data_IF_795114941088
#
_entry.id   IF_795114941088
#
_cell.length_a   1.000
_cell.length_b   1.000
_cell.length_c   1.000
_cell.angle_alpha   90.00
_cell.angle_beta   90.00
_cell.angle_gamma   90.00
#
_symmetry.space_group_name_H-M   'P 1'
#
loop_
_entity.id
_entity.type
_entity.pdbx_description
1 polymer ?
#
# COMPACT_ATOMS: atom_id res chain seq x y z
N UNK A 1 -21.11 -10.50 -14.22
CA UNK A 1 -21.06 -10.96 -12.24
C UNK A 1 -19.60 -10.90 -11.84
N UNK A 2 -19.77 -9.75 -10.60
CA UNK A 2 -18.82 -9.32 -10.04
C UNK A 2 -17.96 -10.74 -9.16
N UNK A 3 -16.41 -10.63 -9.78
CA UNK A 3 -15.65 -11.45 -9.04
C UNK A 3 -15.29 -10.81 -7.81
N UNK A 4 -15.18 -12.19 -6.99
CA UNK A 4 -14.89 -11.88 -5.63
C UNK A 4 -13.22 -12.02 -6.17
N UNK A 5 -12.77 -10.65 -5.00
CA UNK A 5 -10.98 -10.58 -5.30
C UNK A 5 -10.61 -11.20 -3.98
N UNK A 6 -9.36 -12.27 -4.16
CA UNK A 6 -9.13 -12.99 -3.20
C UNK A 6 -7.98 -12.48 -2.59
N UNK A 7 -8.25 -12.94 -1.07
CA UNK A 7 -6.52 -12.47 -0.80
C UNK A 7 -5.52 -12.50 -1.06
N UNK A 8 -5.32 -13.04 -1.80
CA UNK A 8 -3.68 -13.58 -2.77
C UNK A 8 -3.99 -12.29 -3.74
N UNK A 9 -4.89 -11.60 -4.50
CA UNK A 9 -5.15 -10.81 -5.26
C UNK A 9 -4.98 -9.38 -4.55
N UNK A 10 -5.35 -9.40 -3.37
CA UNK A 10 -5.42 -8.60 -2.49
C UNK A 10 -3.80 -7.86 -2.33
N UNK A 11 -3.51 -8.88 -1.39
CA UNK A 11 -2.19 -8.41 -1.32
C UNK A 11 -0.96 -8.41 -2.78
N UNK A 12 -1.33 -8.94 -3.79
CA UNK A 12 -0.46 -8.42 -4.89
C UNK A 12 -0.81 -7.19 -5.15
N UNK A 13 -1.88 -6.63 -5.09
CA UNK A 13 -2.70 -5.08 -5.38
C UNK A 13 -2.15 -4.56 -4.64
N UNK A 14 -1.98 -4.81 -3.31
CA UNK A 14 -0.96 -3.75 -2.24
C UNK A 14 0.36 -3.74 -2.58
N UNK A 15 1.01 -4.52 -3.14
CA UNK A 15 2.26 -4.31 -3.26
C UNK A 15 2.40 -3.85 -4.61
N UNK A 16 1.64 -3.60 -5.34
CA UNK A 16 1.70 -3.25 -6.44
C UNK A 16 1.60 -1.25 -6.41
N UNK A 17 0.51 -1.22 -5.54
CA UNK A 17 0.60 0.34 -4.89
C UNK A 17 2.18 0.64 -4.11
N UNK A 18 2.40 0.16 -3.37
CA UNK A 18 3.98 0.04 -2.91
C UNK A 18 4.46 0.47 -4.19
N UNK A 19 4.80 -0.24 -5.06
CA UNK A 19 5.82 -0.10 -5.97
C UNK A 19 5.69 1.04 -6.53
N UNK A 20 4.42 1.83 -7.36
CA UNK A 20 4.18 2.93 -7.73
C UNK A 20 4.32 3.88 -7.00
N UNK A 21 3.94 3.40 -5.35
CA UNK A 21 4.65 4.66 -4.69
C UNK A 21 6.10 5.35 -4.97
N UNK A 22 6.90 4.24 -4.61
CA UNK A 22 8.43 3.64 -4.83
C UNK A 22 8.81 4.54 -6.21
N UNK A 23 7.81 4.37 -7.37
CA UNK A 23 8.51 5.14 -8.29
C UNK A 23 7.84 6.21 -8.81
N UNK A 24 7.13 6.81 -8.05
CA UNK A 24 7.15 8.47 -7.70
C UNK A 24 7.99 9.35 -7.79
N UNK A 25 8.33 10.20 -9.01
CA UNK A 25 9.12 11.23 -8.82
C UNK A 25 8.82 12.30 -7.80
N UNK A 26 9.92 12.57 -7.05
CA UNK A 26 9.89 13.96 -6.03
C UNK A 26 10.21 15.36 -7.05
N UNK A 27 9.32 16.04 -7.34
CA UNK A 27 10.07 17.10 -8.26
C UNK A 27 10.58 18.01 -7.70
N UNK A 28 11.94 18.68 -8.78
CA UNK A 28 12.88 19.94 -7.84
C UNK A 28 12.02 20.89 -8.23
N UNK A 29 10.81 21.31 -8.68
CA UNK A 29 10.47 22.51 -8.92
C UNK A 29 9.51 23.45 -7.68
N UNK A 30 9.57 22.84 -6.50
CA UNK A 30 9.53 24.13 -5.51
C UNK A 30 8.33 23.33 -4.72
N UNK A 31 7.57 24.01 -3.78
CA UNK A 31 6.71 23.27 -2.66
C UNK A 31 5.27 22.80 -3.17
N UNK A 32 4.66 23.37 -4.11
CA UNK A 32 3.55 22.73 -5.19
C UNK A 32 3.58 21.20 -5.18
N UNK A 33 4.38 20.71 -5.78
CA UNK A 33 4.71 19.70 -6.14
C UNK A 33 5.33 18.60 -4.77
N UNK A 34 5.87 19.27 -3.92
CA UNK A 34 6.33 18.50 -2.77
C UNK A 34 5.20 18.10 -2.14
N UNK A 35 4.00 19.11 -2.39
CA UNK A 35 2.42 18.73 -1.78
C UNK A 35 1.59 17.42 -2.51
N UNK A 36 1.83 17.57 -3.70
CA UNK A 36 1.10 16.78 -4.81
C UNK A 36 1.96 15.42 -4.72
N UNK A 37 3.19 15.09 -4.43
CA UNK A 37 4.08 13.91 -4.43
C UNK A 37 3.23 13.23 -2.99
N UNK A 38 3.52 13.94 -1.84
CA UNK A 38 2.97 13.83 -0.27
C UNK A 38 1.52 13.40 -0.72
N UNK A 39 0.69 14.00 -1.35
CA UNK A 39 -0.69 13.28 -1.66
C UNK A 39 -0.83 12.52 -1.95
N UNK A 40 -0.07 11.79 -3.61
CA UNK A 40 -0.50 10.62 -4.28
C UNK A 40 0.21 9.96 -3.62
N UNK A 41 1.36 9.83 -2.58
CA UNK A 41 2.27 8.61 -1.84
C UNK A 41 1.42 8.31 -1.13
N UNK A 42 0.45 9.18 -0.03
CA UNK A 42 -0.41 8.81 1.20
C UNK A 42 -1.68 8.54 0.13
N UNK A 43 -2.02 8.50 -0.72
CA UNK A 43 -3.49 7.89 -1.30
C UNK A 43 -3.10 6.21 -1.50
N UNK A 44 -1.91 6.18 -2.16
CA UNK A 44 -1.51 5.34 -2.62
C UNK A 44 -1.50 3.95 -1.85
N UNK A 45 -0.52 4.52 -0.82
CA UNK A 45 -0.63 3.97 0.69
C UNK A 45 -1.86 3.48 1.43
N UNK A 46 -2.70 4.39 1.46
CA UNK A 46 -4.25 4.03 1.92
C UNK A 46 -4.93 3.34 1.06
N UNK A 47 -4.52 3.43 -0.43
CA UNK A 47 -5.54 2.41 -0.74
C UNK A 47 -4.68 1.00 -0.46
N UNK A 48 -3.80 0.72 -0.19
CA UNK A 48 -2.86 -0.46 0.10
C UNK A 48 -3.24 -1.28 1.57
N UNK A 49 -3.98 -0.23 2.43
CA UNK A 49 -3.77 -0.44 3.54
C UNK A 49 -5.43 -0.81 3.42
N UNK A 50 -5.88 -0.10 2.91
CA UNK A 50 -7.38 -0.77 2.47
C UNK A 50 -7.84 -2.43 2.23
N UNK A 51 -6.80 -2.41 0.91
CA UNK A 51 -6.79 -3.89 0.89
C UNK A 51 -6.86 -4.99 1.57
N UNK A 52 -5.50 -4.53 2.38
CA UNK A 52 -5.16 -5.29 3.98
C UNK A 52 -6.11 -5.52 4.87
N UNK A 53 -6.50 -4.30 4.86
CA UNK A 53 -7.59 -3.89 6.18
C UNK A 53 -9.14 -5.38 6.24
N UNK A 54 -9.83 -5.51 4.80
CA UNK A 54 -10.11 -6.27 4.20
C UNK A 54 -9.83 -7.89 4.81
N UNK A 55 -8.66 -8.26 4.37
CA UNK A 55 -8.20 -9.67 4.36
C UNK A 55 -8.24 -9.96 6.32
N UNK A 56 -7.81 -8.92 7.00
CA UNK A 56 -7.60 -9.09 7.98
C UNK A 56 -9.37 -9.61 9.17
N UNK A 57 -10.40 -8.73 8.44
CA UNK A 57 -12.05 -9.19 8.73
C UNK A 57 -11.98 -10.42 8.59
N UNK A 58 -11.18 -10.95 7.42
CA UNK A 58 -12.09 -12.34 6.91
C UNK A 58 -12.00 -13.22 7.63
N UNK A 59 -12.80 -14.13 7.87
CA UNK A 59 -12.45 -15.68 8.64
C UNK A 59 -11.43 -16.68 7.98
N UNK A 60 -11.50 -17.55 8.24
CA UNK A 60 -10.86 -18.73 7.69
C UNK A 60 -9.56 -18.85 6.93
N UNK A 61 -8.75 -17.58 7.37
CA UNK A 61 -7.65 -17.48 6.22
C UNK A 61 -6.47 -17.61 7.00
N UNK A 62 -6.08 -18.87 5.87
CA UNK A 62 -4.82 -19.03 6.50
C UNK A 62 -3.09 -18.81 7.14
N UNK A 63 -2.88 -18.90 7.97
CA UNK A 63 -1.98 -18.03 8.65
C UNK A 63 -0.64 -17.91 8.25
N UNK A 64 0.01 -18.57 6.59
CA UNK A 64 0.21 -18.22 5.78
C UNK A 64 -0.01 -17.05 5.34
N UNK A 65 -1.15 -16.54 5.61
CA UNK A 65 -2.13 -15.24 4.17
C UNK A 65 -1.47 -14.05 5.13
N UNK A 66 -2.07 -14.55 6.84
CA UNK A 66 -1.90 -13.35 7.34
C UNK A 66 -0.87 -13.01 7.72
N UNK A 67 0.27 -14.05 7.97
CA UNK A 67 1.88 -13.95 8.38
C UNK A 67 2.33 -12.54 7.21
N UNK A 68 2.08 -13.07 5.64
CA UNK A 68 1.71 -12.10 4.52
C UNK A 68 1.34 -11.02 4.54
N UNK A 69 0.22 -10.93 5.14
CA UNK A 69 -0.40 -9.29 5.28
C UNK A 69 0.04 -8.75 6.03
N UNK A 70 0.78 -9.25 7.43
CA UNK A 70 1.39 -8.32 8.40
C UNK A 70 2.81 -8.04 7.59
N UNK A 71 3.56 -8.44 6.94
CA UNK A 71 4.78 -8.82 6.34
C UNK A 71 4.28 -7.06 5.35
N UNK A 72 3.35 -7.23 4.73
CA UNK A 72 3.20 -6.08 3.55
C UNK A 72 2.50 -4.68 4.08
N UNK A 73 2.00 -4.71 5.18
CA UNK A 73 1.71 -3.99 6.44
C UNK A 73 2.86 -3.06 7.08
N UNK A 74 3.95 -3.54 7.30
CA UNK A 74 5.35 -3.32 7.47
C UNK A 74 5.70 -2.99 6.37
N UNK A 75 5.85 -3.36 5.50
CA UNK A 75 6.62 -2.11 3.97
C UNK A 75 5.88 -1.38 3.55
N UNK A 76 4.45 -1.31 4.05
CA UNK A 76 3.51 0.29 3.40
C UNK A 76 4.14 1.23 4.58
N UNK A 77 4.46 0.79 6.04
CA UNK A 77 4.42 1.61 7.01
C UNK A 77 6.05 2.38 6.61
N UNK A 78 6.99 1.12 6.43
CA UNK A 78 8.23 1.26 6.23
C UNK A 78 8.28 2.20 5.05
N UNK A 79 7.66 2.03 3.47
CA UNK A 79 7.69 3.03 2.58
C UNK A 79 7.20 4.16 2.68
N UNK A 80 5.97 4.36 3.81
CA UNK A 80 5.89 5.95 4.36
C UNK A 80 6.93 6.51 4.76
N UNK A 81 7.81 6.09 5.80
CA UNK A 81 8.77 6.81 6.52
C UNK A 81 9.97 6.98 5.60
N UNK A 82 10.28 5.88 4.98
CA UNK A 82 11.19 6.37 3.66
C UNK A 82 10.84 7.66 2.40
N UNK A 83 9.84 7.52 2.12
CA UNK A 83 9.37 8.60 1.41
C UNK A 83 9.08 9.60 1.67
N UNK A 84 8.17 9.60 2.92
CA UNK A 84 8.04 10.77 3.62
C UNK A 84 8.24 11.61 5.16
N UNK A 85 9.61 10.94 5.30
CA UNK A 85 10.26 11.52 6.59
C UNK A 85 11.65 10.80 6.21
N UNK A 86 12.41 11.53 5.16
CA UNK A 86 13.94 10.94 5.53
C UNK A 86 14.14 11.52 6.14
#
# INVERSE_FOLDING_TARGET
>A
MSRLITSAERITKARALIQKARELKRSEEGEWQDFSYTAQVKDLLRQARELLKFIAYTSGIPAETKAETKAVQAEIDQTEQELLHP
#
